data_IF_553886025550
#
_entry.id   IF_553886025550
#
_cell.length_a   1.000
_cell.length_b   1.000
_cell.length_c   1.000
_cell.angle_alpha   90.00
_cell.angle_beta   90.00
_cell.angle_gamma   90.00
#
_symmetry.space_group_name_H-M   'P 1'
#
loop_
_entity.id
_entity.type
_entity.pdbx_description
1 polymer ?
#
# COMPACT_ATOMS: atom_id res chain seq x y z
N UNK A 1 20.57 -3.59 -9.29
CA UNK A 1 19.86 -2.24 -8.25
C UNK A 1 18.46 -1.86 -8.35
N UNK A 2 17.48 -1.39 -8.24
CA UNK A 2 16.51 -0.96 -8.02
C UNK A 2 16.10 0.28 -7.32
N UNK A 3 15.64 1.04 -7.89
CA UNK A 3 15.36 2.71 -7.28
C UNK A 3 13.70 2.58 -6.64
N UNK A 4 13.69 2.67 -5.45
CA UNK A 4 12.22 2.29 -4.69
C UNK A 4 11.50 3.39 -3.71
N UNK A 5 10.79 3.94 -4.39
CA UNK A 5 10.09 4.82 -3.41
C UNK A 5 9.11 4.53 -2.72
N UNK A 6 8.67 4.11 -1.02
CA UNK A 6 8.14 4.03 -0.30
C UNK A 6 7.70 4.83 0.51
N UNK A 7 5.94 5.07 0.05
CA UNK A 7 5.01 6.06 0.36
C UNK A 7 4.32 5.48 1.83
N UNK A 8 4.34 5.98 2.80
CA UNK A 8 4.51 5.42 4.20
C UNK A 8 5.40 4.84 4.70
N UNK A 9 6.15 4.68 4.40
CA UNK A 9 7.69 3.98 5.10
C UNK A 9 7.51 3.71 6.73
N UNK A 10 7.13 4.49 7.32
CA UNK A 10 6.81 4.17 8.79
C UNK A 10 5.59 2.82 9.02
N UNK A 11 4.67 2.33 8.45
CA UNK A 11 4.09 1.22 8.14
C UNK A 11 4.65 0.35 8.65
N UNK A 12 4.33 -0.89 9.64
CA UNK A 12 5.15 -1.71 9.44
C UNK A 12 5.31 -2.87 8.58
N UNK A 13 4.15 -3.07 7.74
CA UNK A 13 4.36 -3.78 6.67
C UNK A 13 5.30 -2.77 5.28
N UNK A 14 5.06 -1.79 5.65
CA UNK A 14 6.35 -1.27 4.32
C UNK A 14 7.80 -1.40 4.97
N UNK A 15 8.10 -0.88 5.92
CA UNK A 15 9.40 -1.36 7.38
C UNK A 15 9.70 -2.98 6.41
N UNK A 16 8.79 -3.54 6.94
CA UNK A 16 9.27 -5.39 6.56
C UNK A 16 9.46 -5.49 4.78
N UNK A 17 8.89 -4.59 4.64
CA UNK A 17 9.05 -4.85 2.80
C UNK A 17 10.42 -4.16 2.77
N UNK A 18 10.40 -3.07 2.75
CA UNK A 18 11.76 -1.95 2.61
C UNK A 18 12.87 -3.03 3.47
N UNK A 19 12.71 -3.44 4.34
CA UNK A 19 13.92 -4.85 4.58
C UNK A 19 14.61 -5.78 3.91
N UNK A 20 13.48 -6.54 3.13
CA UNK A 20 13.81 -7.28 1.87
C UNK A 20 14.51 -6.29 0.58
N UNK A 21 14.23 -5.14 0.29
CA UNK A 21 14.53 -4.58 -0.57
C UNK A 21 15.94 -4.22 -0.27
N UNK A 22 16.23 -3.74 0.97
CA UNK A 22 17.51 -3.62 1.66
C UNK A 22 18.94 -4.90 1.41
N UNK A 23 18.00 -5.61 1.99
CA UNK A 23 19.13 -7.05 1.47
C UNK A 23 19.32 -7.42 0.05
N UNK A 24 19.03 -6.94 -0.61
CA UNK A 24 18.85 -6.98 -1.95
C UNK A 24 19.95 -5.93 -2.71
N UNK A 25 20.23 -5.32 -1.89
CA UNK A 25 21.22 -3.93 -2.12
C UNK A 25 20.57 -2.83 -2.89
N UNK A 26 19.35 -2.74 -3.12
CA UNK A 26 18.55 -1.72 -3.67
C UNK A 26 19.07 -0.23 -3.42
N UNK A 27 18.65 1.06 -3.24
CA UNK A 27 17.75 2.52 -3.29
C UNK A 27 16.51 2.62 -2.96
N UNK A 28 16.41 3.16 -1.75
CA UNK A 28 15.08 3.42 -1.24
C UNK A 28 15.34 5.04 -0.82
N UNK A 29 14.10 5.51 -1.48
CA UNK A 29 13.72 6.83 -1.28
C UNK A 29 12.41 6.39 -0.03
N UNK A 30 12.43 7.39 1.06
CA UNK A 30 11.41 6.53 2.31
C UNK A 30 10.47 7.87 2.70
N UNK A 31 9.41 7.97 2.25
CA UNK A 31 8.43 8.86 2.80
C UNK A 31 7.36 8.23 3.97
N UNK A 32 7.69 9.56 4.55
CA UNK A 32 6.47 9.74 5.74
C UNK A 32 6.03 10.96 6.49
N UNK A 33 5.35 11.13 7.38
CA UNK A 33 5.54 12.45 8.47
C UNK A 33 6.70 12.52 9.20
N UNK A 34 6.77 11.75 9.98
CA UNK A 34 7.67 11.83 11.37
C UNK A 34 8.99 11.58 11.12
N UNK A 35 10.22 12.66 11.09
CA UNK A 35 11.40 12.73 9.88
C UNK A 35 12.38 11.67 10.82
N UNK A 36 12.45 12.15 12.19
CA UNK A 36 12.68 10.96 13.29
C UNK A 36 13.06 9.32 13.09
N UNK A 37 12.03 9.05 13.15
CA UNK A 37 11.23 7.94 12.70
C UNK A 37 11.77 7.40 11.05
N UNK A 38 11.71 8.17 10.41
CA UNK A 38 12.34 7.78 8.58
C UNK A 38 13.50 7.29 8.85
N UNK A 39 14.26 8.52 9.55
CA UNK A 39 15.95 8.62 9.86
C UNK A 39 16.48 6.99 10.46
N UNK A 40 15.68 6.73 11.20
CA UNK A 40 16.33 5.88 11.86
C UNK A 40 16.07 4.06 11.35
N UNK A 41 14.73 4.34 10.66
CA UNK A 41 14.52 3.54 9.40
C UNK A 41 15.61 3.43 8.12
N UNK A 42 15.84 4.30 7.99
CA UNK A 42 16.71 4.65 6.87
C UNK A 42 18.80 4.18 7.49
N UNK A 43 18.39 4.18 8.47
CA UNK A 43 19.58 3.61 8.87
C UNK A 43 19.61 2.17 9.38
N UNK A 44 18.97 1.82 10.01
CA UNK A 44 18.55 0.26 9.95
C UNK A 44 18.69 -0.68 8.51
N UNK A 45 18.11 0.45 7.48
CA UNK A 45 18.12 -0.17 5.95
C UNK A 45 19.40 0.24 5.77
N UNK A 46 20.23 0.33 5.53
CA UNK A 46 21.83 0.99 5.31
C UNK A 46 22.57 -0.22 5.80
N UNK A 47 22.43 -0.42 7.20
CA UNK A 47 22.92 -1.71 7.82
C UNK A 47 22.74 -2.99 7.05
N UNK A 48 21.80 -3.15 7.09
CA UNK A 48 21.32 -4.25 6.56
C UNK A 48 21.54 -4.59 4.57
N UNK A 49 22.06 -3.25 4.03
CA UNK A 49 22.99 -3.27 2.80
C UNK A 49 22.25 -3.09 1.85
N UNK A 50 21.32 -2.01 1.91
CA UNK A 50 20.39 -0.70 0.76
C UNK A 50 21.53 0.31 0.18
N UNK A 51 21.71 -0.15 -0.64
CA UNK A 51 22.96 1.15 -1.33
C UNK A 51 22.70 2.08 -1.29
N UNK A 52 21.58 2.49 -0.93
CA UNK A 52 21.18 4.22 -0.47
C UNK A 52 20.08 4.14 0.23
N UNK A 53 19.85 4.89 1.16
CA UNK A 53 18.60 5.01 1.91
C UNK A 53 18.19 6.64 2.38
N UNK A 54 17.29 6.99 1.43
CA UNK A 54 17.13 8.92 1.19
C UNK A 54 15.63 8.75 2.12
N UNK A 55 15.44 9.88 2.91
CA UNK A 55 14.50 10.30 3.55
C UNK A 55 13.50 11.48 2.76
N UNK A 56 12.02 11.61 2.84
CA UNK A 56 11.38 12.64 2.71
C UNK A 56 10.19 13.02 3.44
N UNK A 57 9.45 14.04 4.16
CA UNK A 57 9.06 14.63 5.21
C UNK A 57 7.47 14.63 4.42
N UNK A 58 6.43 14.17 4.01
CA UNK A 58 5.63 14.59 3.45
C UNK A 58 4.18 13.65 4.24
N UNK A 59 3.12 14.58 4.47
CA UNK A 59 1.84 14.29 4.35
C UNK A 59 0.84 13.51 3.13
N UNK A 60 0.61 12.36 3.24
CA UNK A 60 0.13 11.36 2.33
C UNK A 60 -0.81 12.65 1.81
N UNK A 61 -1.58 13.41 2.36
CA UNK A 61 -3.00 14.47 1.97
C UNK A 61 -2.32 15.68 0.94
N UNK A 62 -1.41 15.76 0.98
CA UNK A 62 -0.55 17.21 0.83
C UNK A 62 -0.07 16.48 -0.85
N UNK A 63 -1.32 16.22 -1.57
CA UNK A 63 -1.67 15.38 -3.10
C UNK A 63 -0.79 16.63 -4.39
N UNK A 64 -0.81 17.92 -3.96
CA UNK A 64 -0.11 18.73 -5.34
C UNK A 64 1.47 18.79 -4.88
N UNK A 65 1.97 18.23 -4.17
CA UNK A 65 3.30 17.94 -3.66
C UNK A 65 4.28 16.55 -4.24
N UNK A 66 2.81 16.06 -5.03
CA UNK A 66 3.70 14.56 -5.68
C UNK A 66 4.52 14.49 -6.94
N UNK A 67 4.04 15.55 -7.62
CA UNK A 67 5.12 15.64 -8.65
C UNK A 67 6.87 16.19 -8.43
N UNK A 68 6.63 16.94 -7.06
CA UNK A 68 7.78 17.28 -6.71
C UNK A 68 8.33 16.21 -6.05
N UNK A 69 7.85 15.02 -5.32
CA UNK A 69 8.41 14.18 -4.40
C UNK A 69 8.68 13.19 -5.23
N UNK A 70 8.09 12.94 -6.84
CA UNK A 70 8.74 11.79 -7.79
C UNK A 70 10.02 12.78 -7.92
N UNK A 71 10.24 14.33 -8.70
CA UNK A 71 11.40 14.45 -9.18
C UNK A 71 12.45 14.77 -8.12
N UNK A 72 12.06 15.20 -6.70
CA UNK A 72 13.43 14.91 -6.07
C UNK A 72 13.64 13.20 -5.30
N UNK A 73 12.74 12.45 -5.87
CA UNK A 73 13.23 11.04 -5.53
C UNK A 73 14.08 10.24 -6.78
N UNK A 74 13.61 10.91 -8.17
CA UNK A 74 14.44 10.78 -9.35
C UNK A 74 16.03 11.01 -9.19
N UNK A 75 15.93 12.08 -8.66
CA UNK A 75 17.22 13.09 -8.53
C UNK A 75 17.69 12.70 -7.81
N UNK A 76 17.53 12.53 -6.53
CA UNK A 76 18.77 11.61 -5.30
C UNK A 76 18.68 9.81 -5.66
N UNK A 77 18.14 9.72 -5.83
CA UNK A 77 17.93 7.88 -6.56
C UNK A 77 18.81 7.54 -7.71
N UNK A 78 19.31 8.71 -9.00
CA UNK A 78 19.50 8.12 -10.18
C UNK A 78 18.37 8.11 -10.91
N UNK A 79 17.11 8.32 -10.49
CA UNK A 79 15.84 7.50 -11.66
C UNK A 79 14.68 6.73 -9.91
N UNK A 80 14.04 6.32 -10.98
CA UNK A 80 13.06 5.69 -10.05
C UNK A 80 12.83 4.43 -11.07
N UNK A 81 12.07 3.42 -10.51
CA UNK A 81 11.84 1.90 -11.06
C UNK A 81 10.59 1.61 -10.32
N UNK A 82 10.37 1.61 -8.81
CA UNK A 82 9.43 0.85 -8.37
C UNK A 82 8.94 2.11 -7.04
N UNK A 83 7.54 1.71 -7.08
CA UNK A 83 6.52 2.73 -6.08
C UNK A 83 6.27 1.48 -5.19
N UNK A 84 6.04 1.37 -4.01
CA UNK A 84 5.42 1.40 -2.68
C UNK A 84 4.30 2.45 -2.07
N UNK A 85 3.21 2.19 -2.67
CA UNK A 85 2.33 2.95 -1.78
C UNK A 85 1.39 2.51 -0.44
N UNK A 86 1.86 2.67 0.47
CA UNK A 86 1.27 1.77 1.95
C UNK A 86 1.10 2.75 2.93
N UNK A 87 0.76 4.06 2.44
CA UNK A 87 0.37 4.86 3.88
C UNK A 87 -1.54 4.58 4.00
N UNK A 88 -1.65 4.81 4.89
CA UNK A 88 -3.24 4.51 4.97
C UNK A 88 -3.15 4.40 6.91
N UNK A 89 -5.25 4.57 7.01
CA UNK A 89 -5.43 5.19 8.34
C UNK A 89 -6.63 3.40 8.57
N UNK A 90 -6.76 3.47 9.67
CA UNK A 90 -7.65 2.46 10.25
C UNK A 90 -8.71 3.42 11.15
N UNK A 91 -9.46 4.04 10.74
CA UNK A 91 -10.61 5.07 11.40
C UNK A 91 -11.40 4.18 12.33
N UNK A 92 -12.28 4.30 13.45
CA UNK A 92 -13.07 3.81 14.25
C UNK A 92 -14.51 4.23 13.10
N UNK A 93 -15.19 2.82 12.98
CA UNK A 93 -16.27 3.19 11.79
C UNK A 93 -17.50 3.70 12.18
N UNK A 94 -17.89 3.79 13.73
CA UNK A 94 -19.12 4.69 14.11
C UNK A 94 -18.69 5.93 14.53
N UNK A 95 -17.57 6.52 14.89
CA UNK A 95 -16.57 7.82 14.30
C UNK A 95 -17.15 8.35 12.83
N UNK A 96 -16.67 7.40 11.59
CA UNK A 96 -16.79 7.63 10.45
C UNK A 96 -18.69 7.96 10.45
N UNK A 97 -19.55 7.77 11.11
CA UNK A 97 -21.12 7.03 10.81
C UNK A 97 -21.43 8.74 11.41
N UNK A 98 -20.87 9.39 12.61
CA UNK A 98 -21.35 10.45 13.04
C UNK A 98 -20.75 11.71 12.68
N UNK A 99 -19.57 11.34 11.75
CA UNK A 99 -18.47 12.96 11.76
C UNK A 99 -18.06 12.76 10.33
N UNK A 100 -18.64 13.89 9.41
CA UNK A 100 -18.60 13.99 7.69
C UNK A 100 -17.40 14.01 7.83
N UNK A 101 -16.07 15.19 8.73
CA UNK A 101 -15.07 14.89 8.48
C UNK A 101 -13.93 13.72 8.78
N UNK A 102 -14.28 13.23 9.74
CA UNK A 102 -13.79 11.65 9.57
C UNK A 102 -14.24 11.06 8.89
N UNK A 103 -15.08 10.83 7.98
CA UNK A 103 -15.58 10.13 7.14
C UNK A 103 -14.95 10.35 5.37
N UNK A 104 -14.59 11.67 5.40
CA UNK A 104 -14.33 12.57 4.50
C UNK A 104 -12.30 12.09 4.44
N UNK A 105 -12.14 12.66 5.62
CA UNK A 105 -10.80 12.06 5.93
C UNK A 105 -10.20 10.98 5.42
N UNK A 106 -10.93 9.82 5.94
CA UNK A 106 -10.84 8.28 5.95
C UNK A 106 -10.60 8.03 4.23
N UNK A 107 -11.57 8.23 3.68
CA UNK A 107 -11.55 8.33 2.32
C UNK A 107 -9.97 8.72 1.28
N UNK A 108 -10.12 10.01 2.31
CA UNK A 108 -9.20 10.99 1.12
C UNK A 108 -7.79 10.35 1.38
N UNK A 109 -7.45 9.92 2.85
CA UNK A 109 -6.25 9.24 3.16
C UNK A 109 -5.93 7.76 2.43
N UNK A 110 -6.90 6.82 2.62
CA UNK A 110 -7.25 5.24 2.13
C UNK A 110 -7.25 5.62 0.97
N UNK A 111 -8.47 5.97 -0.24
CA UNK A 111 -8.39 6.24 -1.21
C UNK A 111 -7.89 7.02 -2.41
N UNK A 112 -8.24 8.46 -2.50
CA UNK A 112 -7.45 9.17 -2.88
C UNK A 112 -6.28 9.74 -3.13
N UNK A 113 -5.60 9.83 -2.05
CA UNK A 113 -4.23 10.16 -2.12
C UNK A 113 -3.23 9.33 -2.84
N UNK A 114 -3.99 7.91 -2.54
CA UNK A 114 -3.10 6.20 -3.07
C UNK A 114 -3.78 6.83 -4.72
N UNK A 115 -4.60 6.75 -5.24
CA UNK A 115 -4.81 6.86 -6.33
C UNK A 115 -4.51 8.28 -7.07
N UNK A 116 -4.31 9.27 -6.73
CA UNK A 116 -3.61 10.71 -7.49
C UNK A 116 -2.08 10.09 -7.43
N UNK A 117 -1.52 9.42 -6.39
CA UNK A 117 0.10 9.12 -6.70
C UNK A 117 0.18 7.98 -7.74
N UNK A 118 -0.56 6.90 -8.21
CA UNK A 118 -0.89 6.27 -8.60
C UNK A 118 -0.64 6.04 -10.20
N UNK A 119 -2.13 7.56 -10.48
CA UNK A 119 -1.68 8.43 -11.82
C UNK A 119 -0.51 9.60 -12.17
N UNK A 120 0.29 9.77 -11.47
CA UNK A 120 1.34 10.76 -11.57
C UNK A 120 2.49 9.95 -11.60
N UNK A 121 2.50 8.21 -10.80
CA UNK A 121 3.45 6.67 -11.07
C UNK A 121 3.53 6.61 -12.57
N UNK A 122 1.85 6.36 -13.02
CA UNK A 122 1.99 5.95 -14.11
C UNK A 122 2.01 6.97 -14.93
N UNK A 123 1.99 8.15 -15.59
CA UNK A 123 1.95 9.01 -16.42
C UNK A 123 3.90 8.97 -16.67
N UNK A 124 4.30 8.95 -16.03
CA UNK A 124 5.88 8.65 -15.52
C UNK A 124 6.81 7.59 -16.24
N UNK A 125 6.03 6.68 -15.39
CA UNK A 125 6.62 5.35 -15.88
C UNK A 125 6.04 5.02 -17.26
N UNK A 126 5.18 5.29 -18.00
CA UNK A 126 4.60 5.20 -19.16
C UNK A 126 5.33 6.04 -20.10
N UNK A 127 5.87 7.21 -19.37
CA UNK A 127 6.54 7.78 -20.57
C UNK A 127 8.27 7.23 -20.86
N UNK A 128 8.12 6.25 -19.29
CA UNK A 128 9.86 5.71 -19.46
C UNK A 128 10.01 4.81 -20.11
N UNK A 129 8.67 4.48 -20.15
CA UNK A 129 8.71 2.63 -21.21
C UNK A 129 8.80 1.40 -19.99
N UNK A 130 9.12 1.79 -18.83
CA UNK A 130 8.76 0.57 -17.96
C UNK A 130 8.95 1.10 -16.15
N UNK A 131 8.39 0.52 -15.51
CA UNK A 131 8.07 0.18 -14.18
C UNK A 131 7.18 -0.69 -13.42
N UNK A 132 7.48 -0.10 -11.64
CA UNK A 132 6.64 -1.17 -11.15
C UNK A 132 5.59 -0.10 -10.06
N UNK A 133 4.34 0.22 -10.04
CA UNK A 133 3.75 0.74 -8.95
C UNK A 133 2.67 -0.40 -8.27
N UNK A 134 3.17 -0.43 -6.94
CA UNK A 134 2.16 -1.48 -6.19
C UNK A 134 1.63 -0.74 -5.02
N UNK A 135 0.44 -1.12 -4.74
CA UNK A 135 -0.40 -0.50 -3.77
C UNK A 135 -0.78 -1.29 -2.47
N UNK A 136 -1.11 -0.93 -1.63
CA UNK A 136 -1.50 -1.86 -0.65
C UNK A 136 -2.95 -1.05 -0.40
N UNK A 137 -4.00 -2.35 -0.90
CA UNK A 137 -5.14 -2.17 -0.74
C UNK A 137 -5.53 -3.09 0.40
N UNK A 138 -6.97 -4.16 0.69
CA UNK A 138 -6.97 -4.61 1.52
C UNK A 138 -8.06 -5.70 1.38
N UNK A 139 -8.30 -6.92 1.66
CA UNK A 139 -9.53 -7.22 1.80
C UNK A 139 -10.92 -7.13 1.93
N UNK A 140 -11.39 -6.02 3.30
CA UNK A 140 -11.80 -5.27 3.05
C UNK A 140 -12.42 -4.56 2.09
N UNK A 141 -11.99 -4.31 1.36
CA UNK A 141 -12.23 -3.60 -0.79
C UNK A 141 -13.16 -4.74 -1.50
N UNK A 142 -12.62 -5.60 -1.06
CA UNK A 142 -13.62 -6.94 -1.59
C UNK A 142 -14.56 -7.06 -1.38
N UNK A 143 -15.06 -6.94 -0.40
CA UNK A 143 -16.90 -6.92 -0.21
C UNK A 143 -16.90 -6.05 1.12
N UNK A 144 -18.13 -4.94 1.07
CA UNK A 144 -18.51 -4.13 2.43
C UNK A 144 -18.81 -4.86 3.44
N UNK A 145 -18.56 -4.46 4.53
CA UNK A 145 -18.85 -4.90 5.87
C UNK A 145 -19.44 -4.00 7.11
N UNK A 146 -20.23 -4.33 8.03
CA UNK A 146 -20.68 -3.32 8.55
C UNK A 146 -19.59 -3.13 9.72
N UNK A 147 -18.38 -3.63 10.05
CA UNK A 147 -17.41 -3.33 11.00
C UNK A 147 -16.66 -2.52 10.15
N UNK A 148 -16.59 -1.51 9.35
CA UNK A 148 -15.77 -1.04 8.60
C UNK A 148 -15.86 -0.54 6.96
N UNK A 149 -17.22 -0.14 6.84
CA UNK A 149 -17.35 -0.04 5.56
C UNK A 149 -16.85 1.42 4.62
N UNK A 150 -16.42 1.96 5.67
CA UNK A 150 -15.71 3.30 4.66
C UNK A 150 -14.52 3.45 4.44
N UNK A 151 -13.76 2.19 5.26
CA UNK A 151 -12.36 1.82 5.08
C UNK A 151 -13.03 0.71 4.08
N UNK A 152 -13.36 0.03 4.03
CA UNK A 152 -13.51 -0.89 2.76
C UNK A 152 -13.85 -0.70 1.17
N UNK A 153 -14.67 0.63 1.55
CA UNK A 153 -15.30 1.31 0.44
C UNK A 153 -14.00 2.20 -0.36
N UNK A 154 -12.80 2.78 0.30
CA UNK A 154 -11.81 3.45 -0.04
C UNK A 154 -10.54 2.79 -0.33
N UNK A 155 -10.50 1.28 0.02
CA UNK A 155 -10.12 -0.21 -0.51
C UNK A 155 -10.52 -0.17 -1.60
N UNK A 156 -11.91 -0.25 -1.72
CA UNK A 156 -12.82 -1.08 -3.09
C UNK A 156 -12.12 0.45 -4.04
N UNK A 157 -12.32 1.35 -3.88
CA UNK A 157 -11.85 2.54 -5.55
C UNK A 157 -10.33 2.27 -5.68
N UNK A 158 -9.72 1.75 -4.64
CA UNK A 158 -8.14 2.00 -4.89
C UNK A 158 -7.64 0.18 -5.53
N UNK A 159 -8.50 -0.60 -5.49
CA UNK A 159 -8.65 -1.74 -5.95
C UNK A 159 -8.80 -1.58 -7.62
N UNK A 160 -10.34 -1.02 -7.70
CA UNK A 160 -10.98 -0.97 -9.31
C UNK A 160 -10.29 0.29 -10.12
N UNK A 161 -9.63 0.92 -9.43
CA UNK A 161 -8.58 1.93 -10.20
C UNK A 161 -7.59 1.35 -10.50
N UNK A 162 -6.78 0.40 -9.41
CA UNK A 162 -5.49 -0.15 -10.22
C UNK A 162 -5.57 -0.99 -11.03
N UNK A 163 -7.01 -1.47 -11.37
CA UNK A 163 -7.51 -2.76 -11.96
C UNK A 163 -7.76 -2.15 -13.56
N UNK A 164 -8.32 -1.02 -13.75
CA UNK A 164 -8.39 -0.35 -14.48
C UNK A 164 -6.97 0.31 -15.42
N UNK A 165 -5.74 0.92 -14.19
CA UNK A 165 -4.56 0.91 -14.14
C UNK A 165 -4.10 0.30 -15.33
N UNK A 166 -4.01 -1.23 -14.67
CA UNK A 166 -3.26 -2.05 -15.08
C UNK A 166 -3.72 -2.73 -16.47
N UNK A 167 -4.05 -2.74 -16.99
CA UNK A 167 -5.34 -2.25 -18.18
C UNK A 167 -4.53 -1.49 -18.98
N UNK A 168 -4.82 0.21 -19.01
CA UNK A 168 -3.84 0.74 -19.46
C UNK A 168 -2.53 0.82 -19.78
N UNK A 169 -1.90 0.14 -18.70
CA UNK A 169 -0.73 0.12 -18.86
C UNK A 169 0.11 -1.16 -19.64
N UNK A 170 -0.74 -2.10 -19.17
CA UNK A 170 -0.83 -3.75 -20.37
C UNK A 170 0.51 -3.92 -20.71
N UNK A 171 0.59 -3.12 -22.28
CA UNK A 171 1.34 -2.97 -23.36
C UNK A 171 2.47 -1.67 -23.23
N UNK A 172 2.62 -1.30 -22.01
CA UNK A 172 3.55 0.20 -22.03
C UNK A 172 4.91 -0.67 -21.20
N UNK A 173 4.94 -1.36 -21.08
CA UNK A 173 6.74 -2.09 -19.91
C UNK A 173 6.04 -2.12 -18.53
N UNK A 174 4.66 -0.95 -17.73
CA UNK A 174 4.63 -1.23 -16.68
C UNK A 174 3.74 -2.40 -16.24
N UNK A 175 4.09 -2.12 -14.50
CA UNK A 175 3.30 -3.38 -13.73
C UNK A 175 2.76 -2.39 -12.88
N UNK A 176 1.39 -3.17 -12.46
CA UNK A 176 0.97 -2.29 -11.62
C UNK A 176 0.25 -3.84 -10.22
N UNK A 177 0.62 -3.71 -9.34
CA UNK A 177 0.33 -4.41 -8.23
C UNK A 177 -0.31 -4.01 -6.90
N UNK A 178 -1.71 -4.97 -7.27
CA UNK A 178 -2.52 -4.59 -6.14
C UNK A 178 -2.37 -6.10 -4.91
N UNK A 179 -2.26 -5.19 -3.69
CA UNK A 179 -1.69 -6.03 -2.70
C UNK A 179 -2.82 -6.01 -1.70
N UNK A 180 -3.48 -7.37 -1.57
CA UNK A 180 -4.76 -7.25 -0.33
C UNK A 180 -4.39 -7.68 0.80
N UNK A 181 -3.84 -7.20 2.12
CA UNK A 181 -3.47 -8.13 2.89
C UNK A 181 -4.89 -8.35 3.86
N UNK A 182 -4.60 -9.26 4.72
CA UNK A 182 -5.71 -10.10 5.39
C UNK A 182 -5.21 -9.47 7.02
N UNK A 183 -5.67 -9.90 7.96
CA UNK A 183 -4.72 -9.56 9.30
C UNK A 183 -3.53 -9.39 9.48
N UNK A 184 -2.78 -8.39 9.75
CA UNK A 184 -1.45 -7.98 10.13
C UNK A 184 -1.31 -7.68 11.30
N UNK A 185 -0.23 -8.25 12.00
CA UNK A 185 -0.11 -7.48 13.66
C UNK A 185 0.74 -6.38 13.39
N UNK A 186 0.21 -5.29 13.26
CA UNK A 186 0.80 -4.12 13.47
C UNK A 186 0.20 -3.81 14.28
N UNK A 187 0.94 -2.15 14.80
CA UNK A 187 0.14 -1.23 15.32
C UNK A 187 -1.36 -0.32 15.33
N UNK A 188 -1.70 -0.53 13.60
CA UNK A 188 -3.21 0.16 13.19
C UNK A 188 -3.53 -1.20 13.61
N UNK A 189 -3.44 -2.38 14.29
CA UNK A 189 -4.47 -3.48 14.55
C UNK A 189 -4.11 -4.04 15.86
N UNK A 190 -3.26 -3.31 17.05
CA UNK A 190 -3.32 -3.50 18.19
C UNK A 190 -4.28 -4.13 18.99
N UNK A 191 -5.32 -3.47 18.95
CA UNK A 191 -6.72 -3.49 19.74
C UNK A 191 -7.42 -4.67 18.93
N UNK A 192 -7.22 -5.41 18.27
CA UNK A 192 -7.93 -6.50 17.76
C UNK A 192 -7.32 -7.73 18.57
N UNK A 193 -8.46 -8.85 18.58
CA UNK A 193 -7.92 -10.05 19.45
C UNK A 193 -7.24 -10.82 18.25
N UNK A 194 -6.34 -10.76 18.26
CA UNK A 194 -5.21 -11.93 17.69
C UNK A 194 -5.90 -13.71 17.40
N UNK A 195 -5.83 -13.76 16.16
CA UNK A 195 -5.93 -15.23 16.08
C UNK A 195 -5.33 -16.60 14.92
N UNK A 196 -6.22 -16.88 14.62
CA UNK A 196 -5.42 -18.03 13.69
C UNK A 196 -4.72 -17.49 11.91
N UNK A 197 -5.31 -16.47 11.77
CA UNK A 197 -5.73 -16.02 10.62
C UNK A 197 -4.81 -14.83 10.42
N UNK A 198 -3.83 -14.17 11.31
CA UNK A 198 -3.18 -13.30 11.20
C UNK A 198 -1.20 -13.53 11.10
N UNK A 199 -1.11 -12.50 10.22
CA UNK A 199 0.45 -12.60 9.80
C UNK A 199 1.26 -11.23 10.68
N UNK A 200 2.67 -12.38 10.58
CA UNK A 200 3.45 -11.10 11.37
C UNK A 200 4.12 -10.33 9.47
N UNK A 201 4.81 -8.75 10.21
CA UNK A 201 4.58 -7.75 9.16
C UNK A 201 6.10 -8.34 8.45
N UNK A 202 6.69 -9.21 9.21
CA UNK A 202 8.05 -10.24 8.04
C UNK A 202 7.37 -11.18 7.29
N UNK A 203 6.60 -11.89 7.26
CA UNK A 203 6.67 -12.58 6.81
C UNK A 203 5.36 -12.09 5.64
N UNK A 204 4.94 -11.03 5.68
CA UNK A 204 3.75 -10.54 5.00
C UNK A 204 4.76 -9.63 3.84
N UNK A 205 5.99 -8.58 4.36
CA UNK A 205 6.78 -7.73 3.66
C UNK A 205 7.45 -8.76 2.63
N UNK A 206 7.89 -10.09 3.29
CA UNK A 206 8.69 -10.97 2.24
C UNK A 206 7.56 -11.42 1.04
N UNK A 207 6.43 -11.55 1.43
CA UNK A 207 5.93 -12.41 -0.01
C UNK A 207 5.32 -10.73 -0.64
N UNK A 208 5.03 -9.75 -0.16
CA UNK A 208 4.95 -8.52 -1.17
C UNK A 208 6.18 -8.03 -2.04
N UNK A 209 7.99 -7.81 -1.12
CA UNK A 209 8.83 -7.76 -2.07
C UNK A 209 8.85 -8.67 -3.52
N UNK A 210 8.94 -10.09 -3.64
CA UNK A 210 8.60 -11.05 -3.98
C UNK A 210 7.82 -10.64 -5.28
N UNK A 211 6.33 -10.42 -4.61
CA UNK A 211 5.43 -10.39 -6.16
C UNK A 211 5.63 -8.93 -6.47
N UNK A 212 6.28 -7.75 -6.23
CA UNK A 212 6.39 -6.60 -6.57
C UNK A 212 7.53 -6.77 -7.41
N UNK A 213 8.96 -8.21 -7.51
CA UNK A 213 9.90 -8.07 -8.18
C UNK A 213 9.58 -9.01 -9.14
N UNK A 214 8.35 -9.60 -9.20
CA UNK A 214 7.50 -10.92 -10.15
C UNK A 214 6.89 -9.76 -11.14
N UNK A 215 6.19 -8.37 -10.56
CA UNK A 215 5.05 -8.10 -11.26
C UNK A 215 3.45 -8.64 -11.14
N UNK A 216 3.33 -9.67 -9.91
CA UNK A 216 1.81 -9.75 -9.54
C UNK A 216 0.66 -9.31 -9.47
N UNK A 217 -0.22 -9.36 -10.45
CA UNK A 217 -1.09 -8.01 -10.66
C UNK A 217 -1.92 -7.93 -9.40
N UNK A 218 -2.10 -9.13 -8.56
CA UNK A 218 -2.94 -9.42 -7.39
C UNK A 218 -2.06 -9.93 -6.01
N UNK A 219 -1.88 -9.36 -5.17
CA UNK A 219 -1.67 -10.52 -3.95
C UNK A 219 -2.37 -10.68 -3.03
N UNK A 220 -2.78 -11.85 -2.35
CA UNK A 220 -3.97 -11.73 -1.18
C UNK A 220 -2.50 -11.99 -0.67
N UNK A 221 -2.20 -11.60 0.69
CA UNK A 221 -1.23 -12.04 1.82
C UNK A 221 -1.52 -11.74 3.17
N UNK A 222 -1.88 -12.89 4.16
CA UNK A 222 -1.51 -14.48 3.44
C UNK A 222 -2.04 -14.68 2.22
N UNK A 223 -1.80 -15.71 1.42
CA UNK A 223 -2.29 -16.41 0.40
C UNK A 223 -4.01 -16.89 0.34
N UNK A 224 -4.02 -17.61 1.36
CA UNK A 224 -5.97 -18.17 2.07
C UNK A 224 -6.79 -16.95 2.00
N UNK A 225 -6.38 -15.82 2.13
CA UNK A 225 -7.35 -14.96 2.49
C UNK A 225 -7.77 -14.53 0.68
N UNK A 226 -7.42 -15.09 -0.43
CA UNK A 226 -7.50 -15.39 -1.54
C UNK A 226 -8.96 -16.49 -1.86
N UNK A 227 -8.87 -16.99 -1.13
CA UNK A 227 -10.03 -18.20 -1.17
C UNK A 227 -11.02 -17.86 -0.28
N UNK A 228 -10.96 -17.68 0.70
CA UNK A 228 -12.02 -16.69 2.11
C UNK A 228 -12.74 -15.45 1.09
N UNK A 229 -11.83 -15.13 0.94
CA UNK A 229 -12.88 -13.59 0.24
C UNK A 229 -13.44 -14.09 -1.14
N UNK A 230 -12.93 -14.68 -2.19
CA UNK A 230 -13.71 -15.85 -2.95
C UNK A 230 -14.95 -16.39 -2.57
N UNK A 231 -15.32 -16.92 -1.45
CA UNK A 231 -16.66 -17.28 -0.91
C UNK A 231 -17.32 -16.55 -0.08
N UNK A 232 -16.36 -15.21 0.31
CA UNK A 232 -17.42 -14.55 0.94
C UNK A 232 -18.08 -13.47 -0.12
N UNK A 233 -17.51 -13.50 -1.45
CA UNK A 233 -17.86 -12.73 -2.57
C UNK A 233 -19.46 -13.33 -3.11
N UNK A 234 -19.09 -14.53 -3.47
CA UNK A 234 -20.17 -15.45 -3.34
C UNK A 234 -21.78 -15.39 -2.79
N UNK A 235 -21.51 -14.98 -1.52
CA UNK A 235 -22.63 -15.29 -0.73
C UNK A 235 -23.47 -14.05 -1.26
N UNK A 236 -25.26 -14.74 -1.05
CA UNK A 236 -25.68 -13.68 -1.92
C UNK A 236 -26.30 -13.07 -0.53
N UNK A 237 -26.74 -11.42 -1.25
CA UNK A 237 -27.11 -10.55 -0.63
C UNK A 237 -28.31 -10.42 1.16
N UNK A 238 -29.32 -11.26 0.00
CA UNK A 238 -29.65 -11.68 1.59
C UNK A 238 -29.38 -12.49 2.71
N UNK A 239 -28.56 -13.61 2.16
CA UNK A 239 -27.86 -13.85 3.28
C UNK A 239 -27.13 -13.05 4.00
N UNK A 240 -26.07 -12.36 3.26
CA UNK A 240 -24.95 -11.89 4.05
C UNK A 240 -25.25 -10.27 5.10
N UNK A 241 -26.02 -9.94 4.53
CA UNK A 241 -26.88 -8.37 5.20
C UNK A 241 -27.19 -9.16 6.59
N UNK A 242 -27.40 -10.84 7.06
CA UNK A 242 -28.01 -11.34 8.31
C UNK A 242 -26.60 -11.16 8.98
N UNK A 243 -25.34 -11.11 8.26
CA UNK A 243 -24.16 -12.22 9.15
C UNK A 243 -23.59 -10.55 9.68
N UNK A 244 -22.71 -10.72 11.00
CA UNK A 244 -21.96 -10.06 11.94
C UNK A 244 -20.72 -10.55 11.47
N UNK A 245 -19.90 -9.67 10.39
CA UNK A 245 -18.81 -9.82 10.46
C UNK A 245 -17.74 -9.23 9.37
#
# INVERSE_FOLDING_TARGET
MRRILIMGATSAIAEATAREFALLGDALMLVGRNAERLQAIAEDLKLRGAKQAETYVLDAREMMAYPKLLDETSLRLGGLDTALIAHGTLSDQALCETSIETMLNEFRVNGVSAMVLCAELANRFEAQGHGTIAVISSVAGDRGRQSNYVYGSAKAAVTTFTSGLRQRLYNKGVRVVTIKPGFVDTPMTASFKKGPLWASPASVGKVIARGMILGKPVIYVPWFWRGIMSIIKLVPEFVFQRLRI
#
